data_IF_251302203877
#
_entry.id   IF_251302203877
#
_cell.length_a   1.000
_cell.length_b   1.000
_cell.length_c   1.000
_cell.angle_alpha   90.00
_cell.angle_beta   90.00
_cell.angle_gamma   90.00
#
_symmetry.space_group_name_H-M   'P 1'
#
loop_
_entity.id
_entity.type
_entity.pdbx_description
1 polymer ?
#
# COMPACT_ATOMS: atom_id res chain seq x y z
N UNK A 1 2.47 11.95 -21.39
CA UNK A 1 2.53 13.05 -20.67
C UNK A 1 2.56 12.73 -18.91
N UNK A 2 3.48 12.99 -18.44
CA UNK A 2 3.39 13.06 -16.81
C UNK A 2 3.61 14.33 -16.70
N UNK A 3 2.36 14.69 -15.43
CA UNK A 3 2.72 15.87 -15.23
C UNK A 3 3.23 17.57 -16.10
N UNK A 4 2.58 17.31 -17.63
CA UNK A 4 2.67 18.14 -18.26
C UNK A 4 4.05 17.66 -18.93
N UNK A 5 4.48 17.02 -18.64
CA UNK A 5 6.14 17.15 -19.41
C UNK A 5 6.02 15.69 -20.00
N UNK A 6 6.34 15.90 -21.24
CA UNK A 6 6.39 14.42 -22.49
C UNK A 6 7.82 13.85 -21.53
N UNK A 7 7.59 12.34 -21.23
CA UNK A 7 8.55 11.32 -20.47
C UNK A 7 8.65 10.21 -21.42
N UNK A 8 10.02 9.20 -21.45
CA UNK A 8 10.03 8.41 -22.51
C UNK A 8 9.85 7.20 -21.21
N UNK A 9 9.68 6.17 -21.46
CA UNK A 9 9.34 5.08 -19.97
C UNK A 9 10.78 4.29 -20.69
N UNK A 10 11.23 3.55 -19.64
CA UNK A 10 12.12 2.48 -20.29
C UNK A 10 11.43 1.54 -20.63
N UNK A 11 12.01 0.85 -21.92
CA UNK A 11 11.49 -0.60 -22.23
C UNK A 11 12.08 -1.60 -21.39
N UNK A 12 10.77 -1.86 -20.27
CA UNK A 12 10.40 -3.28 -19.63
C UNK A 12 10.58 -4.32 -19.83
N UNK A 13 11.58 -5.11 -19.32
CA UNK A 13 11.53 -6.57 -20.02
C UNK A 13 11.39 -7.17 -18.77
N UNK A 14 11.37 -7.08 -17.87
CA UNK A 14 10.59 -7.83 -16.82
C UNK A 14 9.80 -7.61 -15.88
N UNK A 15 8.70 -8.04 -15.04
CA UNK A 15 8.17 -7.51 -14.30
C UNK A 15 7.99 -8.83 -13.02
N UNK A 16 7.91 -8.43 -12.12
CA UNK A 16 7.83 -8.76 -10.95
C UNK A 16 6.68 -8.74 -10.03
N UNK A 17 5.75 -8.99 -9.70
CA UNK A 17 4.18 -8.45 -8.63
C UNK A 17 3.99 -9.79 -7.48
N UNK A 18 4.67 -8.85 -6.41
CA UNK A 18 4.25 -9.13 -5.34
C UNK A 18 3.34 -8.43 -4.21
N UNK A 19 1.95 -8.87 -4.07
CA UNK A 19 0.73 -8.15 -3.54
C UNK A 19 -0.05 -7.81 -4.64
N UNK A 20 -1.19 -7.68 -4.02
CA UNK A 20 -1.68 -7.02 -5.03
C UNK A 20 -2.80 -7.90 -6.09
N UNK A 21 -3.70 -7.41 -6.87
CA UNK A 21 -3.81 -8.20 -7.87
C UNK A 21 -4.38 -6.82 -9.23
N UNK A 22 -3.24 -6.82 -10.09
CA UNK A 22 -3.65 -5.79 -11.09
C UNK A 22 -4.66 -5.53 -11.86
N UNK A 23 -5.48 -7.05 -11.92
CA UNK A 23 -6.41 -7.73 -12.84
C UNK A 23 -7.71 -7.11 -12.28
N UNK A 24 -7.91 -6.61 -10.67
CA UNK A 24 -9.36 -7.12 -10.26
C UNK A 24 -8.99 -5.00 -9.75
N UNK A 25 -8.14 -4.44 -9.80
CA UNK A 25 -8.10 -3.58 -9.32
C UNK A 25 -7.59 -2.02 -10.41
N UNK A 26 -7.16 -2.26 -11.04
CA UNK A 26 -6.74 -1.41 -12.24
C UNK A 26 -8.25 -1.27 -13.32
N UNK A 27 -8.13 -0.09 -14.15
CA UNK A 27 -9.47 0.37 -15.00
C UNK A 27 -9.17 -0.51 -16.34
N UNK A 28 -9.41 -0.33 -16.75
CA UNK A 28 -9.31 -0.47 -18.64
C UNK A 28 -8.47 -2.16 -18.52
N UNK A 29 -9.01 -2.83 -18.11
CA UNK A 29 -8.67 -4.29 -17.89
C UNK A 29 -7.90 -4.49 -19.73
N UNK A 30 -8.82 -4.64 -20.55
CA UNK A 30 -8.25 -4.74 -22.16
C UNK A 30 -6.91 -4.20 -22.21
N UNK A 31 -6.98 -2.88 -22.26
CA UNK A 31 -5.18 -2.40 -22.32
C UNK A 31 -4.58 -3.27 -21.35
N UNK A 32 -4.97 -3.33 -20.03
CA UNK A 32 -4.04 -4.12 -19.07
C UNK A 32 -3.19 -5.38 -19.61
N UNK A 33 -4.36 -6.16 -20.09
CA UNK A 33 -3.84 -7.35 -20.89
C UNK A 33 -2.94 -7.13 -21.97
N UNK A 34 -2.93 -5.85 -22.92
CA UNK A 34 -1.94 -5.81 -23.70
C UNK A 34 -0.78 -5.26 -23.07
N UNK A 35 -1.10 -4.81 -22.29
CA UNK A 35 0.94 -4.29 -21.42
C UNK A 35 1.57 -5.53 -20.58
N UNK A 36 0.85 -6.41 -20.50
CA UNK A 36 1.14 -7.56 -19.59
C UNK A 36 1.59 -8.60 -20.61
N UNK A 37 1.42 -8.25 -22.01
CA UNK A 37 1.83 -9.21 -22.36
C UNK A 37 3.56 -8.17 -23.69
N UNK A 38 3.56 -7.28 -23.05
CA UNK A 38 4.95 -6.62 -23.61
C UNK A 38 6.15 -6.93 -22.94
N UNK A 39 6.63 -6.82 -21.47
CA UNK A 39 7.21 -7.42 -20.96
C UNK A 39 7.96 -9.13 -21.47
N UNK A 40 9.22 -9.63 -21.62
CA UNK A 40 9.61 -10.62 -21.76
C UNK A 40 9.33 -11.94 -21.11
N UNK A 41 9.14 -11.25 -19.40
CA UNK A 41 8.51 -12.39 -18.63
C UNK A 41 8.20 -11.07 -17.50
N UNK A 42 6.80 -12.43 -17.02
CA UNK A 42 6.30 -11.75 -16.11
C UNK A 42 5.97 -12.61 -14.60
N UNK A 43 6.54 -12.76 -13.29
CA UNK A 43 6.46 -13.23 -12.40
C UNK A 43 5.58 -12.85 -10.92
N UNK A 44 4.72 -13.79 -10.64
CA UNK A 44 3.83 -13.35 -9.63
C UNK A 44 4.01 -14.14 -8.74
N UNK A 45 3.94 -13.50 -7.15
CA UNK A 45 3.49 -14.12 -5.99
C UNK A 45 2.44 -14.02 -6.02
N UNK A 46 1.85 -15.39 -5.44
CA UNK A 46 0.18 -15.27 -5.39
C UNK A 46 -0.30 -16.59 -4.49
N UNK A 47 -1.38 -16.45 -3.68
CA UNK A 47 -1.91 -17.11 -2.47
C UNK A 47 -3.21 -17.89 -3.18
N UNK A 48 -3.40 -17.31 -4.30
CA UNK A 48 -4.80 -18.18 -4.76
C UNK A 48 -4.86 -18.41 -6.34
N UNK A 49 -5.31 -18.39 -7.50
CA UNK A 49 -5.07 -18.65 -8.89
C UNK A 49 -5.94 -17.54 -9.58
N UNK A 50 -5.67 -16.35 -9.05
CA UNK A 50 -6.33 -15.29 -9.56
C UNK A 50 -6.10 -14.47 -11.04
N UNK A 51 -7.07 -13.71 -11.36
CA UNK A 51 -6.92 -13.02 -12.72
C UNK A 51 -5.16 -12.79 -13.21
N UNK A 52 -4.57 -12.28 -12.09
CA UNK A 52 -3.07 -11.91 -12.20
C UNK A 52 -2.70 -12.91 -12.46
N UNK A 53 -2.49 -13.94 -11.62
CA UNK A 53 -1.67 -15.11 -12.08
C UNK A 53 -1.69 -16.47 -13.12
N UNK A 54 -3.17 -15.88 -14.08
CA UNK A 54 -3.50 -16.36 -15.06
C UNK A 54 -2.80 -15.92 -16.12
N UNK A 55 -2.40 -14.74 -15.80
CA UNK A 55 -1.27 -13.60 -16.68
C UNK A 55 0.02 -13.82 -16.39
N UNK A 56 0.31 -14.32 -15.90
CA UNK A 56 2.10 -14.33 -15.29
C UNK A 56 2.39 -15.85 -16.14
N UNK A 57 3.87 -15.58 -16.71
CA UNK A 57 4.22 -17.19 -17.23
C UNK A 57 5.16 -17.57 -16.05
N UNK A 58 5.38 -17.12 -14.80
CA UNK A 58 5.74 -17.90 -13.94
C UNK A 58 4.95 -17.67 -12.48
N UNK A 59 4.50 -18.50 -11.51
CA UNK A 59 3.34 -18.01 -10.38
C UNK A 59 4.28 -18.84 -9.84
N UNK A 60 4.78 -17.71 -8.39
CA UNK A 60 5.50 -18.55 -7.15
C UNK A 60 4.76 -18.77 -6.16
N UNK A 61 3.61 -19.88 -5.58
CA UNK A 61 2.99 -20.01 -4.53
C UNK A 61 3.60 -19.34 -3.29
N UNK A 62 2.73 -18.18 -2.64
CA UNK A 62 2.85 -17.38 -1.48
C UNK A 62 2.05 -17.98 -0.60
N UNK A 63 2.21 -18.16 0.51
CA UNK A 63 1.28 -18.55 1.78
C UNK A 63 0.45 -17.23 2.39
N UNK A 64 -0.70 -17.56 2.89
CA UNK A 64 -1.53 -17.12 3.50
C UNK A 64 -1.17 -16.29 4.64
N UNK A 65 -1.74 -15.63 5.25
CA UNK A 65 -1.68 -15.21 6.63
C UNK A 65 -2.14 -15.85 7.79
N UNK A 66 -2.47 -17.13 7.52
CA UNK A 66 -2.95 -18.26 8.21
C UNK A 66 -1.80 -19.20 8.64
N UNK A 67 -0.83 -18.76 7.36
CA UNK A 67 0.18 -20.15 7.25
C UNK A 67 1.81 -19.62 7.67
N UNK A 68 1.74 -18.02 7.94
CA UNK A 68 2.72 -17.22 8.79
C UNK A 68 2.83 -16.90 10.00
N UNK A 69 3.99 -16.52 10.59
CA UNK A 69 4.09 -15.32 11.33
C UNK A 69 4.06 -14.39 11.13
N UNK A 70 2.95 -13.03 11.68
CA UNK A 70 3.70 -11.71 10.92
C UNK A 70 2.89 -10.49 12.16
N UNK A 71 2.70 -9.44 11.97
CA UNK A 71 2.28 -8.48 13.01
C UNK A 71 1.65 -7.27 11.78
N UNK A 72 0.01 -6.80 12.59
CA UNK A 72 -0.83 -5.80 12.07
C UNK A 72 -1.47 -5.00 12.39
N UNK A 73 -1.94 -4.40 12.04
CA UNK A 73 -2.70 -3.01 13.19
C UNK A 73 -3.69 -3.12 12.70
N UNK A 74 -5.03 -2.71 13.30
CA UNK A 74 -6.50 -2.78 12.92
C UNK A 74 -6.48 -2.14 11.56
N UNK A 75 -7.49 -2.96 10.90
CA UNK A 75 -8.01 -2.14 9.58
C UNK A 75 -8.89 -1.17 9.43
N UNK A 76 -8.99 -0.58 10.62
CA UNK A 76 -9.41 1.46 10.49
C UNK A 76 -8.26 2.47 10.54
N UNK A 77 -8.68 3.27 10.46
CA UNK A 77 -8.23 4.40 10.12
C UNK A 77 -7.71 4.75 11.90
N UNK A 78 -8.23 4.17 12.82
CA UNK A 78 -7.31 5.00 13.76
C UNK A 78 -6.04 4.32 14.16
N UNK A 79 -5.47 3.27 13.81
CA UNK A 79 -4.47 2.39 13.54
C UNK A 79 -3.74 2.39 15.05
N UNK A 80 -5.13 2.36 15.67
CA UNK A 80 -4.63 2.37 17.40
C UNK A 80 -4.65 0.99 18.21
N UNK A 81 -4.33 0.02 17.20
CA UNK A 81 -4.48 -1.54 17.70
C UNK A 81 -3.39 -2.20 17.00
N UNK A 82 -2.46 -3.06 17.55
CA UNK A 82 -1.31 -4.22 16.70
C UNK A 82 -1.89 -5.75 17.34
N UNK A 83 -1.85 -6.14 16.22
CA UNK A 83 -1.97 -7.67 16.34
C UNK A 83 -0.73 -8.53 16.40
N UNK A 84 -0.78 -9.46 17.29
CA UNK A 84 0.22 -10.43 16.66
C UNK A 84 -0.70 -11.38 15.70
N UNK A 85 -0.07 -11.92 14.53
CA UNK A 85 -0.98 -13.00 13.64
C UNK A 85 0.56 -14.27 14.04
N UNK A 86 -0.20 -15.12 14.48
CA UNK A 86 0.36 -16.00 14.70
C UNK A 86 0.22 -17.10 13.53
N UNK A 87 1.41 -17.78 12.77
CA UNK A 87 0.41 -19.15 12.13
C UNK A 87 -0.01 -19.95 12.86
N UNK A 88 -0.80 -20.40 12.20
CA UNK A 88 -2.14 -21.37 12.52
C UNK A 88 -2.14 -22.70 12.12
N UNK A 89 -1.76 -22.77 10.83
CA UNK A 89 -1.28 -23.94 10.13
C UNK A 89 -0.29 -23.68 9.13
N UNK A 90 0.47 -25.00 9.37
CA UNK A 90 1.90 -24.71 8.50
C UNK A 90 1.51 -24.97 6.85
N UNK A 91 2.43 -23.83 6.07
CA UNK A 91 2.03 -24.00 4.88
C UNK A 91 1.87 -24.91 3.74
N UNK A 92 0.83 -24.92 2.68
CA UNK A 92 0.33 -26.14 2.15
C UNK A 92 1.02 -26.29 0.72
N UNK A 93 1.36 -27.03 0.59
CA UNK A 93 2.06 -27.65 -0.76
C UNK A 93 3.42 -26.92 -1.02
N UNK A 94 3.75 -26.04 -1.95
CA UNK A 94 4.78 -25.47 -1.92
C UNK A 94 5.09 -24.31 -1.87
N UNK A 95 3.70 -23.37 -1.19
CA UNK A 95 3.65 -22.67 -0.48
C UNK A 95 4.78 -21.99 0.25
N UNK A 96 5.44 -20.87 -0.06
CA UNK A 96 6.63 -20.46 1.37
C UNK A 96 6.00 -18.96 1.36
N UNK A 97 6.16 -18.58 2.21
CA UNK A 97 6.68 -17.22 2.66
C UNK A 97 7.34 -16.07 1.86
N UNK A 98 6.57 -14.89 1.20
CA UNK A 98 7.20 -14.10 0.80
C UNK A 98 8.62 -13.72 1.01
N UNK A 99 8.99 -13.36 2.42
CA UNK A 99 9.83 -13.62 2.67
C UNK A 99 10.98 -14.65 2.73
N UNK A 100 10.57 -15.53 2.25
CA UNK A 100 11.61 -16.61 1.82
C UNK A 100 11.77 -16.87 0.54
N UNK A 101 10.75 -16.67 -0.14
CA UNK A 101 10.85 -16.46 -1.77
C UNK A 101 11.97 -15.51 -1.80
N UNK A 102 12.06 -14.58 -1.19
CA UNK A 102 12.82 -13.74 -1.93
C UNK A 102 14.31 -13.86 -1.65
N UNK A 103 14.45 -14.24 0.16
CA UNK A 103 15.97 -14.92 0.49
C UNK A 103 16.06 -15.81 -0.59
N UNK A 104 15.51 -16.25 -1.47
CA UNK A 104 15.75 -17.44 -1.95
C UNK A 104 16.06 -17.05 -3.78
N UNK A 105 16.02 -15.47 -3.87
CA UNK A 105 16.01 -15.12 -4.62
C UNK A 105 17.02 -14.21 -4.70
N UNK A 106 17.53 -13.66 -3.54
CA UNK A 106 18.70 -13.21 -2.97
C UNK A 106 19.87 -13.90 -2.96
N UNK A 107 19.96 -15.16 -2.77
CA UNK A 107 21.21 -16.01 -2.56
C UNK A 107 21.48 -16.38 -4.06
N UNK A 108 20.50 -16.79 -4.93
CA UNK A 108 21.01 -16.54 -6.11
C UNK A 108 21.35 -15.75 -6.76
N UNK A 109 21.36 -14.11 -6.50
CA UNK A 109 21.94 -13.31 -6.92
C UNK A 109 23.16 -13.02 -5.84
N UNK A 110 23.71 -13.44 -5.32
CA UNK A 110 24.70 -13.18 -4.35
C UNK A 110 24.38 -11.91 -3.20
N UNK A 111 23.36 -11.28 -2.83
CA UNK A 111 22.86 -10.72 -2.16
C UNK A 111 22.01 -10.68 -0.48
N UNK A 112 22.13 -12.01 -0.69
CA UNK A 112 21.47 -12.61 0.55
C UNK A 112 21.81 -11.78 2.05
N UNK A 113 23.02 -11.33 2.25
CA UNK A 113 23.38 -10.83 3.87
C UNK A 113 22.75 -9.28 3.44
N UNK A 114 22.73 -8.84 2.36
CA UNK A 114 22.26 -7.25 2.19
C UNK A 114 20.87 -7.40 2.47
N UNK A 115 20.48 -8.67 1.99
CA UNK A 115 18.62 -8.55 1.96
C UNK A 115 18.08 -8.65 3.22
N UNK A 116 18.88 -9.64 3.92
CA UNK A 116 18.21 -10.27 5.50
C UNK A 116 19.13 -9.66 6.68
N UNK A 117 19.98 -8.92 6.55
CA UNK A 117 21.36 -8.43 7.30
C UNK A 117 21.26 -9.50 8.33
N UNK A 118 21.59 -10.78 7.98
CA UNK A 118 21.42 -11.98 8.50
C UNK A 118 20.46 -12.45 9.25
N UNK A 119 19.19 -11.64 9.44
CA UNK A 119 17.86 -11.99 10.15
C UNK A 119 16.82 -13.16 9.30
N UNK A 120 16.38 -13.88 10.74
CA UNK A 120 14.77 -14.78 10.11
C UNK A 120 13.79 -13.75 10.29
N UNK A 121 12.64 -14.09 9.53
CA UNK A 121 11.66 -13.41 9.69
C UNK A 121 10.98 -12.64 10.86
N UNK A 122 11.19 -13.82 12.02
CA UNK A 122 10.87 -13.27 13.56
C UNK A 122 12.01 -12.30 14.11
N UNK A 123 12.56 -12.45 13.91
CA UNK A 123 14.00 -11.43 14.33
C UNK A 123 13.93 -10.15 14.07
N UNK A 124 13.30 -10.25 12.61
CA UNK A 124 12.47 -8.92 11.77
C UNK A 124 11.17 -8.30 12.38
N UNK A 125 10.15 -9.32 13.00
CA UNK A 125 8.80 -8.71 13.21
C UNK A 125 9.49 -8.33 14.90
N UNK A 126 10.34 -8.89 15.80
CA UNK A 126 10.76 -8.41 16.45
C UNK A 126 11.73 -6.99 16.78
N UNK A 127 12.19 -6.94 15.62
CA UNK A 127 12.91 -5.51 15.75
C UNK A 127 11.66 -4.75 15.23
N UNK A 128 10.91 -4.44 14.56
CA UNK A 128 9.94 -3.98 14.15
C UNK A 128 8.69 -3.35 15.28
N UNK A 129 8.86 -4.48 16.10
CA UNK A 129 8.06 -4.00 17.65
C UNK A 129 8.78 -3.73 18.00
N UNK A 130 9.98 -3.69 18.27
CA UNK A 130 11.16 -2.76 19.15
C UNK A 130 11.27 -1.19 19.01
N UNK A 131 11.10 -0.61 17.50
CA UNK A 131 10.94 0.42 17.23
C UNK A 131 9.90 0.98 17.43
N UNK A 132 8.46 0.37 17.60
CA UNK A 132 7.73 0.86 18.05
C UNK A 132 7.39 0.96 19.57
N UNK A 133 7.83 0.10 20.39
CA UNK A 133 8.56 0.28 21.77
C UNK A 133 9.12 1.15 21.96
N UNK A 134 10.20 1.66 21.26
CA UNK A 134 10.65 2.42 21.61
C UNK A 134 10.61 3.93 21.27
N UNK A 135 9.50 4.28 20.37
CA UNK A 135 8.47 5.13 20.39
C UNK A 135 7.51 5.58 21.21
N UNK A 136 6.70 4.53 21.51
CA UNK A 136 5.80 4.35 22.68
C UNK A 136 6.22 4.86 24.05
N UNK A 137 7.89 4.85 24.41
CA UNK A 137 8.19 4.85 25.49
C UNK A 137 8.97 6.41 25.55
N UNK A 138 9.10 6.67 24.57
CA UNK A 138 9.24 8.51 24.33
C UNK A 138 8.20 9.15 24.51
N UNK A 139 6.36 8.47 24.10
CA UNK A 139 5.93 9.31 24.18
C UNK A 139 5.01 8.65 25.63
N UNK A 140 5.59 8.09 26.39
CA UNK A 140 5.08 7.90 27.62
C UNK A 140 3.62 6.51 27.47
N UNK A 141 3.65 6.22 26.17
CA UNK A 141 2.61 5.06 25.89
C UNK A 141 3.31 3.85 26.71
N UNK A 142 2.24 3.03 27.70
CA UNK A 142 2.72 1.72 27.78
C UNK A 142 2.65 0.67 26.75
N UNK A 143 3.64 -0.26 26.32
CA UNK A 143 3.40 -0.83 25.63
C UNK A 143 4.66 -2.21 26.22
N UNK A 144 4.21 -3.39 26.23
CA UNK A 144 4.63 -4.67 27.02
C UNK A 144 6.17 -5.14 26.03
N UNK A 145 7.14 -6.00 26.21
CA UNK A 145 8.33 -6.01 25.56
C UNK A 145 7.51 -7.39 24.35
N UNK A 146 8.23 -7.21 23.19
CA UNK A 146 7.77 -8.23 22.40
C UNK A 146 8.01 -9.80 23.15
N UNK A 147 8.60 -10.45 23.61
CA UNK A 147 8.58 -11.29 24.02
C UNK A 147 7.26 -11.69 25.11
N UNK A 148 6.95 -11.19 25.91
CA UNK A 148 5.62 -10.98 26.31
C UNK A 148 4.53 -10.39 25.79
N UNK A 149 4.04 -10.14 24.51
CA UNK A 149 3.44 -9.09 23.59
C UNK A 149 3.29 -10.59 22.67
N UNK A 150 3.96 -11.02 22.28
CA UNK A 150 3.84 -12.45 21.62
C UNK A 150 3.31 -13.89 22.22
N UNK A 151 4.02 -13.84 23.70
CA UNK A 151 3.60 -15.23 24.11
C UNK A 151 1.71 -14.90 24.76
N UNK A 152 1.17 -13.86 25.30
CA UNK A 152 0.27 -13.55 25.58
C UNK A 152 -0.81 -13.34 24.39
N UNK A 153 -0.53 -13.54 22.96
CA UNK A 153 -1.29 -13.59 21.62
C UNK A 153 -3.03 -12.73 21.86
N UNK A 154 -2.44 -11.51 22.11
CA UNK A 154 -3.59 -10.44 22.60
C UNK A 154 -3.26 -9.50 21.54
N UNK A 155 -4.35 -8.95 21.57
CA UNK A 155 -4.29 -7.32 20.46
C UNK A 155 -3.64 -6.63 21.24
N UNK A 156 -3.35 -5.69 21.07
CA UNK A 156 -2.46 -4.41 22.00
C UNK A 156 -3.42 -3.29 21.78
N UNK A 157 -4.30 -2.83 22.22
CA UNK A 157 -4.69 -1.65 22.11
C UNK A 157 -4.23 -0.13 22.65
N UNK A 158 -4.57 1.17 22.17
CA UNK A 158 -4.07 2.18 22.27
C UNK A 158 -5.52 3.14 22.81
N UNK A 159 -5.43 3.99 23.95
CA UNK A 159 -6.03 4.83 23.88
C UNK A 159 -5.54 6.40 23.11
N UNK A 160 -6.56 6.94 22.99
CA UNK A 160 -6.00 8.65 21.99
C UNK A 160 -5.60 9.21 23.38
N UNK A 161 -4.60 9.62 23.51
CA UNK A 161 -4.22 11.35 24.34
C UNK A 161 -5.13 12.30 24.28
N UNK A 162 -5.02 12.86 25.03
CA UNK A 162 -5.78 14.40 25.24
C UNK A 162 -5.61 15.27 24.38
N UNK A 163 -4.47 15.12 23.64
CA UNK A 163 -4.24 16.27 23.31
C UNK A 163 -4.48 15.93 21.39
N UNK A 164 -4.60 14.27 20.96
CA UNK A 164 -4.77 13.69 19.75
C UNK A 164 -6.71 14.24 19.99
N UNK A 165 -7.37 13.77 20.79
CA UNK A 165 -8.73 13.74 20.94
C UNK A 165 -9.20 15.45 20.49
N UNK A 166 -8.32 16.48 21.29
CA UNK A 166 -8.84 18.05 20.81
C UNK A 166 -7.84 18.49 19.61
N UNK A 167 -7.39 17.39 19.30
CA UNK A 167 -6.51 17.96 17.23
C UNK A 167 -7.85 18.39 16.41
N UNK A 168 -7.14 19.45 15.38
CA UNK A 168 -8.17 19.83 14.43
C UNK A 168 -7.41 19.79 13.72
N UNK A 169 -7.87 19.25 12.24
CA UNK A 169 -6.94 19.37 10.67
C UNK A 169 -6.67 20.59 11.17
N UNK A 170 -5.54 21.18 10.70
CA UNK A 170 -5.14 22.73 10.17
C UNK A 170 -5.93 23.89 11.67
N UNK A 171 -5.90 23.47 12.64
CA UNK A 171 -6.03 24.42 14.09
C UNK A 171 -5.60 25.15 14.04
N UNK A 172 -3.74 24.88 14.26
CA UNK A 172 -2.57 25.64 14.09
C UNK A 172 -3.05 27.31 12.77
N UNK A 173 -3.06 26.36 11.42
CA UNK A 173 -3.47 27.74 10.37
C UNK A 173 -4.39 28.41 10.79
N UNK A 174 -5.66 27.81 11.07
CA UNK A 174 -7.02 28.83 11.60
C UNK A 174 -6.97 29.35 12.74
N UNK A 175 -5.97 29.54 13.43
CA UNK A 175 -5.50 30.24 14.90
C UNK A 175 -4.34 31.30 14.21
N UNK A 176 -3.38 31.13 14.00
CA UNK A 176 -2.47 32.11 12.75
C UNK A 176 -2.35 31.40 11.58
N UNK A 177 -2.52 32.30 10.66
CA UNK A 177 -1.96 31.45 9.03
C UNK A 177 -0.69 31.60 9.12
N UNK A 178 -0.27 32.90 9.23
CA UNK A 178 1.11 33.39 9.38
C UNK A 178 1.97 32.86 9.48
N UNK A 179 2.17 32.38 10.86
CA UNK A 179 2.48 31.78 12.04
C UNK A 179 3.05 30.08 11.32
N UNK A 180 1.79 29.69 11.12
CA UNK A 180 1.40 28.24 10.76
C UNK A 180 1.36 27.85 9.38
N UNK A 181 1.73 28.63 8.15
CA UNK A 181 1.37 28.26 7.07
C UNK A 181 0.72 27.44 6.11
N UNK A 182 0.12 27.20 5.45
CA UNK A 182 0.02 25.82 4.70
C UNK A 182 1.23 25.24 3.79
N UNK A 183 1.79 24.29 3.75
CA UNK A 183 2.73 23.51 2.73
C UNK A 183 2.46 23.74 0.86
N UNK A 184 1.17 25.14 0.58
CA UNK A 184 1.20 25.42 -0.51
C UNK A 184 1.74 26.55 -1.27
N UNK A 185 2.00 26.81 -2.36
CA UNK A 185 3.10 27.81 -2.49
C UNK A 185 3.24 29.77 -1.90
N UNK A 186 1.84 29.58 -1.77
CA UNK A 186 1.53 30.89 -1.10
C UNK A 186 1.26 30.75 0.18
N UNK A 187 1.55 29.56 1.06
CA UNK A 187 1.33 28.97 2.51
C UNK A 187 -0.27 29.04 2.53
N UNK A 188 -1.50 29.37 2.11
CA UNK A 188 -2.85 29.94 2.06
C UNK A 188 -3.48 28.70 1.64
N UNK A 189 -4.95 28.73 1.70
CA UNK A 189 -5.79 27.89 0.85
C UNK A 189 -5.60 28.47 -0.61
N UNK A 190 -5.27 27.21 -1.35
CA UNK A 190 -5.64 27.49 -3.15
C UNK A 190 -6.31 27.30 -3.57
N UNK A 191 -7.42 28.13 -4.04
CA UNK A 191 -8.78 28.01 -5.05
C UNK A 191 -8.39 27.45 -6.35
N UNK A 192 -7.05 28.12 -7.03
CA UNK A 192 -6.43 28.14 -8.28
C UNK A 192 -4.93 27.79 -7.57
N UNK A 193 -4.48 26.39 -8.48
CA UNK A 193 -3.36 26.13 -8.66
C UNK A 193 -2.55 26.08 -10.15
N UNK A 194 -1.54 27.04 -10.10
CA UNK A 194 -0.97 27.38 -10.95
C UNK A 194 -0.21 26.46 -11.14
N UNK A 195 0.33 25.55 -10.59
CA UNK A 195 1.09 24.59 -10.94
C UNK A 195 0.30 23.07 -11.50
N UNK A 196 -0.87 22.92 -11.32
CA UNK A 196 -1.90 22.26 -12.15
C UNK A 196 -2.34 22.73 -13.07
N UNK A 197 -2.24 23.57 -12.97
CA UNK A 197 -2.95 24.54 -14.59
C UNK A 197 -1.78 24.72 -15.50
N UNK A 198 -0.52 25.19 -15.43
CA UNK A 198 0.55 24.79 -16.00
C UNK A 198 0.82 22.84 -17.02
N UNK A 199 0.78 22.41 -16.20
CA UNK A 199 0.24 21.00 -17.03
C UNK A 199 -0.47 20.38 -18.04
N UNK A 200 -1.49 21.91 -18.31
CA UNK A 200 -2.38 21.68 -19.70
C UNK A 200 -3.26 20.66 -19.69
N UNK A 201 -3.52 19.91 -18.86
CA UNK A 201 -4.64 18.83 -19.00
C UNK A 201 -6.05 19.30 -19.35
N UNK A 202 -6.43 18.66 -20.29
CA UNK A 202 -8.21 19.04 -20.61
C UNK A 202 -9.32 18.84 -19.31
N UNK A 203 -9.17 17.49 -18.98
CA UNK A 203 -9.41 17.10 -17.91
C UNK A 203 -8.93 17.12 -16.21
N UNK A 204 -7.81 18.41 -16.48
CA UNK A 204 -7.43 18.64 -15.03
C UNK A 204 -7.01 19.70 -15.07
N UNK A 205 -8.08 20.88 -14.47
CA UNK A 205 -7.89 22.28 -14.61
C UNK A 205 -7.04 22.61 -13.68
N UNK A 206 -7.07 23.66 -13.33
CA UNK A 206 -5.44 24.34 -11.95
C UNK A 206 -6.99 24.83 -11.17
N UNK A 207 -8.31 24.51 -11.13
CA UNK A 207 -9.04 24.87 -10.37
C UNK A 207 -10.09 23.35 -10.14
N UNK A 208 -10.48 23.46 -9.15
CA UNK A 208 -11.91 22.42 -9.21
C UNK A 208 -13.21 22.53 -10.25
N UNK A 209 -13.51 21.34 -11.38
CA UNK A 209 -14.36 22.05 -12.47
C UNK A 209 -14.97 20.72 -12.56
N UNK A 210 -16.35 20.98 -12.69
CA UNK A 210 -17.34 19.60 -13.14
C UNK A 210 -16.55 19.57 -14.71
N UNK A 211 -16.40 17.95 -14.74
CA UNK A 211 -16.10 17.23 -15.99
C UNK A 211 -17.32 16.14 -15.59
N UNK A 212 -17.76 16.03 -17.16
CA UNK A 212 -19.44 15.26 -17.61
C UNK A 212 -18.52 13.85 -17.47
N UNK A 213 -18.88 12.65 -16.40
CA UNK A 213 -18.00 11.52 -17.00
C UNK A 213 -18.98 10.72 -17.89
N UNK A 214 -17.80 9.80 -18.71
CA UNK A 214 -18.01 9.21 -19.75
C UNK A 214 -19.37 7.91 -19.81
N UNK A 215 -19.49 7.33 -18.18
CA UNK A 215 -19.99 6.20 -17.92
C UNK A 215 -20.87 6.60 -16.37
N UNK A 216 -22.13 7.34 -16.79
CA UNK A 216 -23.12 7.54 -14.87
C UNK A 216 -24.19 6.88 -15.17
N UNK A 217 -25.01 7.06 -14.43
CA UNK A 217 -26.55 6.49 -14.40
C UNK A 217 -27.82 7.55 -15.15
N UNK A 218 -26.46 8.73 -15.53
CA UNK A 218 -27.49 9.85 -16.48
C UNK A 218 -27.32 9.41 -18.09
N UNK A 219 -26.29 8.86 -18.50
CA UNK A 219 -26.50 8.32 -19.95
C UNK A 219 -26.48 6.57 -20.64
N UNK A 220 -27.01 6.09 -19.52
CA UNK A 220 -26.89 4.58 -19.68
C UNK A 220 -28.01 4.58 -21.27
N UNK A 221 -27.62 3.70 -21.84
CA UNK A 221 -28.52 3.17 -23.18
C UNK A 221 -29.35 2.28 -23.52
N UNK A 222 -30.37 1.97 -24.48
CA UNK A 222 -30.78 0.61 -24.58
C UNK A 222 -29.77 -0.50 -24.33
N UNK A 223 -28.67 -0.18 -25.23
CA UNK A 223 -27.98 -1.43 -25.05
C UNK A 223 -27.13 -1.64 -24.01
N UNK A 224 -26.73 -0.68 -23.20
CA UNK A 224 -26.02 -0.65 -21.96
C UNK A 224 -27.08 -0.21 -20.82
N UNK A 225 -28.46 -0.49 -20.31
CA UNK A 225 -29.26 -0.12 -19.49
C UNK A 225 -28.92 0.37 -17.61
N UNK A 226 -28.03 -0.29 -17.47
CA UNK A 226 -26.85 -0.12 -16.24
C UNK A 226 -26.25 0.62 -16.02
N UNK A 227 -26.03 1.52 -14.91
CA UNK A 227 -24.71 1.60 -13.97
C UNK A 227 -24.26 1.16 -13.04
N UNK A 228 -22.70 0.49 -12.88
CA UNK A 228 -22.06 -0.25 -12.56
C UNK A 228 -21.91 1.08 -11.22
N UNK A 229 -22.36 0.85 -10.17
CA UNK A 229 -21.45 1.15 -8.94
C UNK A 229 -20.92 0.36 -7.81
N UNK A 230 -19.68 0.77 -7.56
CA UNK A 230 -18.76 -0.05 -7.16
C UNK A 230 -18.33 0.61 -5.42
#
# INVERSE_FOLDING_TARGET
QYNGTEITYPDIKAVYWAGGNPFVHHQDTNTLVKAFQQPEVVIVNEVNWTPTARMADIVLPATTSYERNDLTMAGDYSMMSVYPMKQVVPPQFEAKNDYDIFVELAKRAGVEEQYTEGKTEMEWLEEFYNAALTAARANRVAMPRFDKFWAENKPLSFEAGEAAKKWVRYGEFREDPLLNPLGTPSGKIEIYSDVVAKMNYDDCKGHASWMEPEEFAGNVTQEYPLALVT
#
